data_IF_495572927611
#
_entry.id   IF_495572927611
#
_cell.length_a   1.000
_cell.length_b   1.000
_cell.length_c   1.000
_cell.angle_alpha   90.00
_cell.angle_beta   90.00
_cell.angle_gamma   90.00
#
_symmetry.space_group_name_H-M   'P 1'
#
loop_
_entity.id
_entity.type
_entity.pdbx_description
1 polymer ?
#
# COMPACT_ATOMS: atom_id res chain seq x y z
N UNK A 1 7.45 7.53 -22.63
CA UNK A 1 5.77 7.32 -21.98
C UNK A 1 4.51 8.24 -23.19
N UNK A 2 5.34 8.92 -23.92
CA UNK A 2 4.91 9.69 -25.08
C UNK A 2 3.94 8.29 -25.86
N UNK A 3 4.91 7.22 -26.37
CA UNK A 3 4.54 6.38 -27.24
C UNK A 3 3.68 5.55 -26.67
N UNK A 4 3.46 5.20 -25.67
CA UNK A 4 2.65 4.56 -25.01
C UNK A 4 1.24 5.21 -25.39
N UNK A 5 1.12 6.43 -24.66
CA UNK A 5 0.02 7.10 -24.94
C UNK A 5 -0.40 7.59 -26.12
N UNK A 6 0.33 7.36 -27.86
CA UNK A 6 0.07 7.62 -28.65
C UNK A 6 -0.31 5.75 -29.21
N UNK A 7 0.17 4.78 -28.87
CA UNK A 7 -0.69 3.79 -29.28
C UNK A 7 -1.64 3.27 -28.15
N UNK A 8 -1.96 3.88 -27.41
CA UNK A 8 -2.86 3.53 -26.15
C UNK A 8 -3.64 5.07 -25.98
N UNK A 9 -4.75 5.36 -26.89
CA UNK A 9 -5.52 6.56 -26.14
C UNK A 9 -6.40 6.83 -25.27
N UNK A 10 -6.31 5.93 -24.31
CA UNK A 10 -6.73 5.60 -22.97
C UNK A 10 -5.67 6.05 -21.97
N UNK A 11 -4.52 6.16 -22.35
CA UNK A 11 -3.48 6.23 -21.25
C UNK A 11 -3.26 7.64 -21.38
N UNK A 12 -3.15 8.35 -20.47
CA UNK A 12 -3.28 9.85 -20.36
C UNK A 12 -1.81 9.82 -19.33
N UNK A 13 -1.43 11.13 -19.67
CA UNK A 13 -0.41 11.60 -18.19
C UNK A 13 -1.22 12.15 -17.19
N UNK A 14 -0.87 12.02 -16.44
CA UNK A 14 -1.73 12.83 -14.93
C UNK A 14 -0.94 14.55 -14.78
N UNK A 15 -1.45 15.47 -14.87
CA UNK A 15 -0.97 16.94 -14.46
C UNK A 15 -1.38 17.11 -13.14
N UNK A 16 -2.43 16.64 -12.43
CA UNK A 16 -3.08 17.48 -10.68
C UNK A 16 -1.48 16.31 -10.26
N UNK A 17 -2.15 16.80 -8.44
CA UNK A 17 -1.37 16.02 -7.78
C UNK A 17 -2.26 14.79 -7.86
N UNK A 18 -1.48 13.70 -7.19
CA UNK A 18 -1.26 12.04 -7.40
C UNK A 18 -2.47 11.77 -6.39
N UNK A 19 -2.68 12.17 -5.01
CA UNK A 19 -3.53 12.32 -4.30
C UNK A 19 -5.02 13.06 -4.50
N UNK A 20 -5.23 13.54 -5.66
CA UNK A 20 -6.35 13.77 -6.45
C UNK A 20 -6.95 12.45 -6.71
N UNK A 21 -6.16 11.81 -8.07
CA UNK A 21 -6.19 10.68 -8.90
C UNK A 21 -6.57 9.73 -7.80
N UNK A 22 -6.03 9.59 -6.19
CA UNK A 22 -6.73 8.47 -5.85
C UNK A 22 -8.02 8.82 -5.13
N UNK A 23 -8.84 9.57 -4.77
CA UNK A 23 -9.97 10.03 -4.89
C UNK A 23 -10.93 9.43 -5.87
N UNK A 24 -10.76 9.18 -7.09
CA UNK A 24 -11.42 9.34 -7.94
C UNK A 24 -11.12 7.75 -8.91
N UNK A 25 -9.69 7.12 -8.65
CA UNK A 25 -9.59 5.75 -9.07
C UNK A 25 -10.35 4.47 -8.47
N UNK A 26 -9.99 3.42 -9.29
CA UNK A 26 -10.61 2.38 -8.80
C UNK A 26 -9.89 1.41 -8.39
N UNK A 27 -8.32 1.71 -8.33
CA UNK A 27 -7.35 0.87 -8.13
C UNK A 27 -6.02 1.63 -8.97
N UNK A 28 -5.25 1.20 -7.78
CA UNK A 28 -3.47 1.94 -7.99
C UNK A 28 -2.75 0.86 -8.27
N UNK A 29 -1.85 0.96 -9.15
CA UNK A 29 -0.81 0.13 -9.68
C UNK A 29 0.52 0.64 -9.58
N UNK A 30 1.32 -0.20 -8.94
CA UNK A 30 2.99 0.50 -8.72
C UNK A 30 3.70 -0.69 -8.34
N UNK A 31 4.77 -0.51 -8.44
CA UNK A 31 5.88 -1.68 -8.19
C UNK A 31 6.24 -1.72 -6.69
N UNK A 32 6.26 -0.39 -6.24
CA UNK A 32 6.58 -0.58 -4.40
C UNK A 32 6.52 0.57 -4.19
N UNK A 33 5.62 1.58 -4.91
CA UNK A 33 5.60 2.96 -4.14
C UNK A 33 4.60 3.11 -2.88
N UNK A 34 4.89 3.60 -1.44
CA UNK A 34 4.14 4.17 -1.00
C UNK A 34 2.69 5.03 -1.03
N UNK A 35 2.60 5.24 -2.64
CA UNK A 35 1.03 5.22 -3.08
C UNK A 35 -0.33 4.29 -2.84
N UNK A 36 1.00 3.16 -2.75
CA UNK A 36 -0.07 1.71 -2.57
C UNK A 36 -0.90 1.90 -0.68
N UNK A 37 -0.40 2.31 -0.57
CA UNK A 37 -0.88 2.54 1.49
C UNK A 37 -1.41 3.60 1.52
N UNK A 38 -1.18 4.97 0.84
CA UNK A 38 -2.01 6.20 0.55
C UNK A 38 -3.49 5.35 -0.02
N UNK A 39 -3.28 4.67 -0.76
CA UNK A 39 -4.68 4.56 -1.35
C UNK A 39 -5.69 3.42 -0.39
N UNK A 40 -5.03 2.84 0.43
CA UNK A 40 -6.19 2.36 1.31
C UNK A 40 -6.27 3.32 2.28
N UNK A 41 -6.16 4.39 2.51
CA UNK A 41 -7.31 5.73 3.53
C UNK A 41 -8.23 6.15 2.45
N UNK A 42 -8.26 5.68 1.10
CA UNK A 42 -9.11 6.25 0.38
C UNK A 42 -10.16 5.05 -0.08
N UNK A 43 -10.19 3.71 0.54
CA UNK A 43 -10.69 2.54 0.60
C UNK A 43 -10.07 2.16 -1.19
N UNK A 44 -9.30 2.37 -1.57
CA UNK A 44 -8.85 1.95 -3.04
C UNK A 44 -7.50 0.78 -3.16
N UNK A 45 -7.46 -0.23 -3.53
CA UNK A 45 -6.91 -1.71 -3.71
C UNK A 45 -6.06 -1.21 -4.90
N UNK A 46 -4.90 -2.14 -4.21
CA UNK A 46 -3.87 -1.43 -5.46
C UNK A 46 -3.10 -3.12 -5.83
N UNK A 47 -2.43 -3.05 -7.10
CA UNK A 47 -1.51 -3.83 -7.80
C UNK A 47 -0.04 -3.51 -7.68
N UNK A 48 0.29 -4.84 -6.79
CA UNK A 48 1.99 -4.59 -6.78
C UNK A 48 2.76 -4.94 -7.66
N UNK A 49 4.03 -4.90 -8.62
CA UNK A 49 4.78 -5.60 -9.08
C UNK A 49 6.25 -5.62 -8.59
N UNK A 50 6.10 -5.31 -7.12
CA UNK A 50 7.38 -5.59 -6.33
C UNK A 50 7.04 -6.21 -5.10
N UNK A 51 7.57 -6.44 -4.07
CA UNK A 51 7.38 -7.08 -2.49
C UNK A 51 7.41 -5.56 -1.95
N UNK A 52 7.22 -5.65 -0.88
CA UNK A 52 6.74 -4.25 0.44
C UNK A 52 6.12 -4.68 1.17
N UNK A 53 6.43 -3.91 2.65
CA UNK A 53 5.66 -4.59 4.24
C UNK A 53 4.74 -4.63 4.24
N UNK A 54 3.63 -4.39 3.55
CA UNK A 54 2.32 -3.99 3.18
C UNK A 54 1.97 -5.17 1.71
N UNK A 55 2.70 -6.04 0.86
CA UNK A 55 2.15 -6.61 0.10
C UNK A 55 1.32 -7.43 0.00
N UNK A 56 0.74 -7.87 1.00
CA UNK A 56 0.29 -9.11 1.42
C UNK A 56 -1.90 -8.97 1.88
N UNK A 57 -1.81 -7.26 1.93
CA UNK A 57 -3.50 -6.98 1.61
C UNK A 57 -3.47 -6.52 0.29
N UNK A 58 -2.86 -6.50 -0.59
CA UNK A 58 -2.35 -5.82 -2.16
C UNK A 58 -2.66 -7.32 -2.84
N UNK A 59 -3.45 -7.39 -4.34
CA UNK A 59 -2.71 -8.01 -5.42
C UNK A 59 -1.75 -7.53 -5.80
N UNK A 60 -0.64 -8.93 -5.49
CA UNK A 60 0.83 -9.40 -5.50
C UNK A 60 1.17 -10.34 -6.70
N UNK A 61 1.59 -9.41 -7.83
CA UNK A 61 1.97 -9.98 -8.79
C UNK A 61 2.85 -10.60 -8.79
N UNK A 62 3.97 -10.72 -7.71
CA UNK A 62 5.25 -12.09 -7.65
C UNK A 62 4.38 -12.90 -7.05
N UNK A 63 3.62 -13.03 -6.32
CA UNK A 63 3.03 -14.38 -5.56
C UNK A 63 2.04 -14.73 -6.13
N UNK A 64 0.62 -14.34 -7.07
CA UNK A 64 -0.21 -14.45 -7.50
C UNK A 64 -0.15 -14.43 -9.01
N UNK A 65 0.70 -13.97 -10.00
CA UNK A 65 0.73 -13.79 -11.02
C UNK A 65 -0.49 -12.64 -11.72
N UNK A 66 0.10 -12.00 -12.75
CA UNK A 66 -0.88 -10.62 -13.08
C UNK A 66 -1.75 -10.86 -13.13
N UNK A 67 -2.77 -11.81 -13.84
CA UNK A 67 -3.65 -12.05 -14.16
C UNK A 67 -4.87 -12.38 -12.60
N UNK A 68 -4.22 -12.81 -11.56
CA UNK A 68 -4.91 -13.46 -9.92
C UNK A 68 -4.42 -12.16 -9.56
N UNK A 69 -4.08 -11.45 -9.65
CA UNK A 69 -3.47 -9.71 -8.83
C UNK A 69 -4.32 -8.81 -9.14
N UNK A 70 -4.92 -8.73 -10.62
CA UNK A 70 -6.06 -7.81 -11.21
C UNK A 70 -7.10 -8.27 -10.47
N UNK A 71 -7.19 -9.56 -10.71
CA UNK A 71 -8.71 -9.89 -10.18
C UNK A 71 -9.37 -9.87 -8.53
N UNK A 72 -7.71 -10.38 -7.86
CA UNK A 72 -8.26 -10.08 -6.21
C UNK A 72 -8.36 -8.71 -6.55
N UNK A 73 -7.74 -7.68 -6.98
CA UNK A 73 -7.72 -5.93 -6.57
C UNK A 73 -9.55 -6.05 -7.09
N UNK A 74 -10.16 -6.40 -8.46
CA UNK A 74 -11.41 -6.11 -9.29
C UNK A 74 -12.51 -6.62 -7.91
N UNK A 75 -12.18 -7.99 -7.61
CA UNK A 75 -13.46 -8.54 -6.86
C UNK A 75 -13.44 -8.57 -5.54
N UNK A 76 -12.27 -8.59 -4.60
CA UNK A 76 -11.77 -8.27 -3.37
C UNK A 76 -12.25 -7.51 -2.69
N UNK A 77 -12.99 -7.47 -1.36
CA UNK A 77 -13.11 -6.35 -0.51
C UNK A 77 -12.10 -6.51 0.57
N UNK A 78 -11.13 -5.84 0.82
CA UNK A 78 -10.25 -6.27 1.96
C UNK A 78 -10.58 -5.09 3.01
N UNK A 79 -10.66 -5.11 4.36
CA UNK A 79 -10.65 -4.56 5.63
C UNK A 79 -9.66 -3.70 5.53
N UNK A 80 -9.26 -2.40 4.58
CA UNK A 80 -8.33 -1.71 4.48
C UNK A 80 -8.39 -0.68 6.52
N UNK A 81 -9.47 -0.14 6.76
CA UNK A 81 -9.75 -0.06 7.96
C UNK A 81 -9.03 -0.80 9.36
N UNK A 82 -9.44 -1.74 9.12
CA UNK A 82 -8.39 -2.71 10.12
C UNK A 82 -7.20 -3.05 10.05
N UNK A 83 -7.09 -3.03 8.83
CA UNK A 83 -5.63 -3.56 8.43
C UNK A 83 -4.43 -2.44 8.69
N UNK A 84 -4.95 -1.00 8.58
CA UNK A 84 -4.42 0.12 8.53
C UNK A 84 -4.31 0.49 9.78
N UNK A 85 -5.42 0.20 10.82
CA UNK A 85 -5.17 -0.01 12.68
C UNK A 85 -3.66 -1.01 12.98
N UNK A 86 -3.92 -1.89 12.18
CA UNK A 86 -3.48 -3.13 12.68
C UNK A 86 -1.68 -2.30 12.38
N UNK A 87 -1.31 -2.54 11.04
CA UNK A 87 0.00 -1.47 10.42
C UNK A 87 0.34 -0.79 11.15
N UNK A 88 -0.25 0.28 11.18
CA UNK A 88 0.81 1.74 11.82
C UNK A 88 0.30 1.82 13.62
N UNK A 89 -1.04 1.03 14.34
CA UNK A 89 -1.01 1.15 15.79
C UNK A 89 -0.39 0.48 16.51
N UNK A 90 -0.53 -1.08 15.37
CA UNK A 90 0.00 -2.29 16.65
C UNK A 90 1.16 -2.61 16.13
N UNK A 91 1.94 -2.43 14.97
CA UNK A 91 3.15 -2.86 14.16
C UNK A 91 3.97 -1.82 13.73
N UNK A 92 3.55 -0.59 14.15
CA UNK A 92 4.99 0.48 13.97
C UNK A 92 5.03 1.23 14.80
N UNK A 93 5.73 2.24 15.09
CA UNK A 93 6.13 3.10 16.14
C UNK A 93 6.37 4.60 15.48
N UNK A 94 5.31 5.62 16.12
CA UNK A 94 5.36 7.25 15.65
C UNK A 94 7.34 7.83 16.52
N UNK A 95 7.75 8.11 15.44
CA UNK A 95 9.25 8.53 15.70
C UNK A 95 9.29 9.31 16.44
N UNK A 96 8.03 10.55 16.24
CA UNK A 96 8.14 11.98 16.71
C UNK A 96 7.30 11.71 18.28
N UNK A 97 6.69 10.85 18.52
CA UNK A 97 6.08 10.49 20.00
C UNK A 97 7.29 10.61 21.49
N UNK A 98 6.78 11.73 22.25
CA UNK A 98 7.78 11.74 23.43
C UNK A 98 8.20 10.56 24.17
N UNK A 99 7.15 9.47 24.26
CA UNK A 99 7.86 7.94 24.54
C UNK A 99 8.07 7.02 23.72
N UNK A 100 8.34 7.31 22.67
CA UNK A 100 9.69 6.97 21.56
C UNK A 100 10.67 5.53 21.72
N UNK A 101 10.89 6.09 22.89
CA UNK A 101 12.55 5.08 23.56
C UNK A 101 11.66 3.70 24.43
N UNK A 102 10.89 4.16 25.30
CA UNK A 102 9.55 3.14 25.90
C UNK A 102 9.23 2.29 25.12
N UNK A 103 8.50 2.35 23.94
CA UNK A 103 7.98 1.76 23.42
C UNK A 103 8.90 1.04 22.28
N UNK A 104 9.85 1.32 21.74
CA UNK A 104 10.95 0.62 21.14
C UNK A 104 11.63 -0.46 22.83
N UNK A 105 12.05 0.11 23.53
CA UNK A 105 12.04 -1.18 24.85
C UNK A 105 11.46 -2.54 24.50
N UNK A 106 10.17 -1.64 24.94
CA UNK A 106 8.97 -2.22 25.47
C UNK A 106 8.60 -3.85 24.14
N UNK A 107 8.77 -2.99 23.03
CA UNK A 107 8.43 -3.81 21.75
C UNK A 107 9.40 -5.00 21.74
N UNK A 108 11.19 -4.73 22.01
CA UNK A 108 11.91 -5.22 21.90
C UNK A 108 11.98 -6.67 22.88
N UNK A 109 11.77 -6.64 24.22
CA UNK A 109 11.34 -6.94 25.17
C UNK A 109 10.51 -8.19 24.94
N UNK A 110 9.06 -7.40 24.56
CA UNK A 110 8.09 -8.49 24.03
C UNK A 110 8.71 -9.94 22.71
N UNK A 111 9.62 -9.49 22.02
CA UNK A 111 10.19 -10.38 20.89
C UNK A 111 11.26 -11.14 21.87
N UNK A 112 11.71 -10.74 22.68
CA UNK A 112 12.77 -11.66 23.89
C UNK A 112 14.30 -11.41 24.03
N UNK A 113 14.22 -9.35 23.67
CA UNK A 113 15.53 -9.33 24.13
C UNK A 113 15.82 -8.58 25.51
N UNK A 114 16.71 -9.03 25.83
CA UNK A 114 17.64 -8.85 26.78
C UNK A 114 17.63 -7.66 27.06
N UNK A 115 16.93 -6.29 27.52
CA UNK A 115 17.75 -4.58 27.58
C UNK A 115 17.01 -4.20 28.62
#
# INVERSE_FOLDING_TARGET
LTEICEAYPRVIIGELDWLNYLAECNYVVTQNSSAAIAAMFFQKPSVLFGRVDFHHICGSVLEDGVSEAFRKVREGNPNFKAYLKWFFQENTINAGRSDVIEQILTRLRRHGWEI
#
